data_IF_639687520246
#
_entry.id   IF_639687520246
#
_cell.length_a   1.000
_cell.length_b   1.000
_cell.length_c   1.000
_cell.angle_alpha   90.00
_cell.angle_beta   90.00
_cell.angle_gamma   90.00
#
_symmetry.space_group_name_H-M   'P 1'
#
loop_
_entity.id
_entity.type
_entity.pdbx_description
1 polymer ?
#
# COMPACT_ATOMS: atom_id res chain seq x y z
N UNK A 1 2.83 -11.98 36.33
CA UNK A 1 1.80 -12.21 37.19
C UNK A 1 0.27 -11.41 36.48
N UNK A 2 -0.75 -12.75 36.42
CA UNK A 2 -1.90 -11.83 35.43
C UNK A 2 -3.00 -10.79 36.50
N UNK A 3 -2.88 -10.15 36.27
CA UNK A 3 -4.26 -9.51 37.39
C UNK A 3 -5.28 -9.78 36.98
N UNK A 4 -6.11 -9.91 37.82
CA UNK A 4 -7.57 -10.88 37.69
C UNK A 4 -8.42 -9.26 38.06
N UNK A 5 -9.64 -9.33 37.41
CA UNK A 5 -10.36 -8.16 37.92
C UNK A 5 -10.94 -8.51 39.45
N UNK A 6 -10.88 -9.19 40.03
CA UNK A 6 -11.26 -9.02 41.46
C UNK A 6 -10.01 -8.28 41.96
N UNK A 7 -8.52 -8.12 41.61
CA UNK A 7 -7.75 -7.45 42.33
C UNK A 7 -7.82 -5.99 42.53
N UNK A 8 -8.54 -5.46 41.61
CA UNK A 8 -8.85 -4.08 41.61
C UNK A 8 -9.24 -3.45 42.69
N UNK A 9 -8.49 -2.58 43.37
CA UNK A 9 -8.40 -1.60 44.84
C UNK A 9 -8.26 -2.47 45.86
N UNK A 10 -6.98 -3.58 45.79
CA UNK A 10 -5.75 -4.24 46.48
C UNK A 10 -4.73 -3.60 46.47
N UNK A 11 -3.82 -3.40 47.41
CA UNK A 11 -2.27 -3.22 47.75
C UNK A 11 -1.91 -4.22 47.36
N UNK A 12 -1.00 -4.32 45.98
CA UNK A 12 -0.38 -5.56 45.57
C UNK A 12 1.21 -4.91 45.89
N UNK A 13 2.20 -5.86 46.29
CA UNK A 13 3.29 -5.57 46.39
C UNK A 13 4.07 -5.89 45.29
N UNK A 14 5.37 -5.79 44.52
CA UNK A 14 5.89 -6.01 43.55
C UNK A 14 6.89 -6.77 44.05
N UNK A 15 6.66 -8.83 43.32
CA UNK A 15 7.70 -9.96 44.16
C UNK A 15 9.52 -9.21 44.13
N UNK A 16 9.94 -8.46 42.73
CA UNK A 16 10.69 -8.34 42.15
C UNK A 16 11.42 -7.02 42.91
N UNK A 17 11.05 -5.90 43.31
CA UNK A 17 11.16 -4.31 43.91
C UNK A 17 10.59 -4.13 45.23
N UNK A 18 10.02 -5.31 45.56
CA UNK A 18 8.71 -4.59 47.05
C UNK A 18 7.80 -3.77 46.98
N UNK A 19 7.73 -2.52 46.21
CA UNK A 19 7.39 -1.37 46.03
C UNK A 19 5.85 -1.85 45.96
N UNK A 20 5.28 -1.50 46.74
CA UNK A 20 3.96 -1.23 47.32
C UNK A 20 2.81 -0.32 46.10
N UNK A 21 1.92 -0.87 45.31
CA UNK A 21 1.08 0.27 44.44
C UNK A 21 -0.47 -0.52 44.74
N UNK A 22 -1.18 0.43 44.43
CA UNK A 22 -2.81 0.13 44.03
C UNK A 22 -3.17 0.09 42.69
N UNK A 23 -3.82 -0.92 42.57
CA UNK A 23 -4.67 -1.19 40.62
C UNK A 23 -5.80 -0.54 41.41
N UNK A 24 -5.68 0.81 40.29
CA UNK A 24 -6.87 1.46 40.63
C UNK A 24 -7.92 0.80 39.44
N UNK A 25 -8.98 0.91 38.97
CA UNK A 25 -10.12 1.00 37.98
C UNK A 25 -10.04 2.04 36.85
N UNK A 26 -9.83 0.95 35.82
CA UNK A 26 -9.40 1.26 34.59
C UNK A 26 -11.26 2.49 34.37
N UNK A 27 -11.35 4.03 34.33
CA UNK A 27 -11.86 4.10 33.49
C UNK A 27 -12.45 4.25 32.31
N UNK A 28 -13.27 3.46 32.20
CA UNK A 28 -13.72 3.28 30.69
C UNK A 28 -14.29 4.97 30.23
N UNK A 29 -13.44 5.56 29.35
CA UNK A 29 -14.20 6.67 28.74
C UNK A 29 -14.95 5.98 27.53
N UNK A 30 -16.01 6.21 27.70
CA UNK A 30 -17.09 5.89 26.51
C UNK A 30 -17.39 7.34 25.79
N UNK A 31 -16.36 7.45 24.65
CA UNK A 31 -16.70 8.61 24.06
C UNK A 31 -18.40 8.78 23.18
N UNK A 32 -18.74 9.31 24.04
CA UNK A 32 -20.37 9.40 23.67
C UNK A 32 -20.16 10.21 22.59
N UNK A 33 -21.13 9.90 21.21
CA UNK A 33 -20.75 11.08 19.84
C UNK A 33 -21.46 12.04 20.33
N UNK A 34 -21.24 13.62 19.99
CA UNK A 34 -22.05 14.43 20.20
C UNK A 34 -23.12 14.68 18.95
N UNK A 35 -24.25 15.06 19.77
CA UNK A 35 -25.71 14.97 19.05
C UNK A 35 -25.07 15.81 18.06
N UNK A 36 -25.93 15.55 16.62
CA UNK A 36 -25.82 16.28 15.77
C UNK A 36 -26.65 17.64 15.91
N UNK A 37 -26.06 18.55 15.78
CA UNK A 37 -27.32 19.63 15.95
C UNK A 37 -27.58 19.99 14.24
N UNK A 38 -28.74 19.87 13.85
CA UNK A 38 -29.08 20.51 12.97
C UNK A 38 -29.42 22.21 12.45
N UNK A 39 -28.04 22.83 11.72
CA UNK A 39 -28.23 23.89 11.65
C UNK A 39 -29.34 24.06 11.05
N UNK A 40 -30.12 25.10 11.81
CA UNK A 40 -31.57 25.74 11.15
C UNK A 40 -31.10 26.91 10.48
N UNK A 41 -31.05 26.94 9.23
CA UNK A 41 -30.89 28.05 8.94
C UNK A 41 -31.41 27.45 6.86
N UNK A 42 -33.32 27.78 6.99
CA UNK A 42 -33.84 27.99 5.58
C UNK A 42 -35.35 28.17 6.58
N UNK A 43 -35.77 29.56 5.21
CA UNK A 43 -36.53 30.49 5.89
C UNK A 43 -38.52 30.03 6.13
N UNK A 44 -39.32 30.04 6.47
CA UNK A 44 -40.46 30.24 7.12
C UNK A 44 -40.76 30.50 5.45
N UNK A 45 -41.40 29.24 4.69
CA UNK A 45 -42.28 29.54 4.01
C UNK A 45 -43.66 29.08 4.23
N UNK A 46 -45.39 29.82 5.03
CA UNK A 46 -46.09 29.12 5.13
C UNK A 46 -46.97 28.26 4.16
N UNK A 47 -46.44 26.59 4.58
CA UNK A 47 -47.43 25.72 3.93
C UNK A 47 -48.03 24.40 4.93
N UNK A 48 -49.24 25.20 4.60
CA UNK A 48 -50.46 24.50 5.69
C UNK A 48 -50.04 23.26 5.90
N UNK A 49 -50.34 23.13 7.45
CA UNK A 49 -51.19 21.79 7.75
C UNK A 49 -50.72 19.91 7.67
N UNK A 50 -50.29 20.03 6.51
CA UNK A 50 -49.61 18.51 5.80
C UNK A 50 -48.07 18.23 6.57
N UNK A 51 -47.57 19.18 6.87
CA UNK A 51 -46.35 18.63 7.47
C UNK A 51 -46.17 18.27 8.84
N UNK A 52 -47.13 18.52 9.61
CA UNK A 52 -47.65 17.67 11.51
C UNK A 52 -48.03 16.07 11.00
N UNK A 53 -48.58 15.83 9.84
CA UNK A 53 -48.97 14.43 9.77
C UNK A 53 -47.65 13.92 9.08
N UNK A 54 -47.11 14.57 8.28
CA UNK A 54 -45.67 13.51 7.68
C UNK A 54 -44.71 13.89 9.20
N UNK A 55 -44.49 14.59 10.23
CA UNK A 55 -43.59 14.36 10.96
C UNK A 55 -44.07 13.61 11.74
N UNK A 56 -45.14 13.11 12.17
CA UNK A 56 -46.02 11.96 13.07
C UNK A 56 -45.48 10.83 12.53
N UNK A 57 -45.85 10.48 10.91
CA UNK A 57 -45.64 9.46 10.33
C UNK A 57 -44.05 8.94 10.44
N UNK A 58 -42.83 9.73 10.51
CA UNK A 58 -41.64 9.84 10.61
C UNK A 58 -41.09 9.50 12.17
N UNK A 59 -42.20 10.04 13.37
CA UNK A 59 -41.92 9.82 14.25
C UNK A 59 -42.42 8.86 14.78
N UNK A 60 -43.14 7.51 14.12
CA UNK A 60 -43.61 6.60 14.65
C UNK A 60 -42.94 5.59 13.83
N UNK A 61 -42.50 5.53 12.06
CA UNK A 61 -41.50 4.93 11.87
C UNK A 61 -40.46 4.41 12.09
N UNK A 62 -39.38 5.71 12.93
CA UNK A 62 -38.39 5.68 13.61
C UNK A 62 -38.79 5.55 15.37
N UNK A 63 -39.71 5.24 16.00
CA UNK A 63 -40.03 4.73 17.36
C UNK A 63 -40.27 3.24 16.95
N UNK A 64 -40.56 2.67 15.59
CA UNK A 64 -40.75 1.35 15.74
C UNK A 64 -39.96 0.55 15.21
N UNK A 65 -38.81 0.94 14.36
CA UNK A 65 -37.17 0.91 14.29
C UNK A 65 -36.68 0.40 15.91
N UNK A 66 -36.88 1.84 16.49
CA UNK A 66 -36.02 1.05 17.31
C UNK A 66 -36.46 0.35 18.62
N UNK A 67 -37.73 -0.05 18.18
CA UNK A 67 -38.48 -1.11 18.65
C UNK A 67 -37.81 -2.34 18.18
N UNK A 68 -37.79 -2.46 16.94
CA UNK A 68 -37.63 -3.53 16.55
C UNK A 68 -35.44 -3.80 16.58
N UNK A 69 -34.87 -2.64 17.04
CA UNK A 69 -33.49 -2.87 16.89
C UNK A 69 -33.35 -3.23 18.37
N UNK A 70 -33.97 -2.77 19.23
CA UNK A 70 -34.24 -3.32 21.16
C UNK A 70 -34.31 -4.63 21.41
N UNK A 71 -35.39 -5.01 20.21
CA UNK A 71 -35.76 -6.93 20.75
C UNK A 71 -34.96 -7.56 19.45
N UNK A 72 -34.16 -7.10 18.85
CA UNK A 72 -33.06 -7.75 18.47
C UNK A 72 -32.01 -7.86 18.74
N UNK A 73 -31.53 -6.74 19.95
CA UNK A 73 -30.79 -6.76 20.85
C UNK A 73 -30.70 -7.34 21.97
N UNK A 74 -32.38 -7.65 22.37
CA UNK A 74 -32.94 -8.42 23.58
C UNK A 74 -32.53 -9.73 22.95
N UNK A 75 -32.68 -10.32 22.23
CA UNK A 75 -32.63 -11.28 21.46
C UNK A 75 -30.82 -12.15 21.01
N UNK A 76 -30.26 -11.13 20.94
CA UNK A 76 -28.62 -11.61 20.89
C UNK A 76 -28.49 -11.44 22.32
N UNK A 77 -28.75 -10.95 23.22
CA UNK A 77 -28.30 -11.02 24.76
C UNK A 77 -28.54 -12.22 25.14
N UNK A 78 -29.76 -12.88 24.65
CA UNK A 78 -29.96 -13.78 25.27
C UNK A 78 -29.73 -15.45 24.95
N UNK A 79 -29.70 -15.17 23.73
CA UNK A 79 -28.16 -16.00 22.37
C UNK A 79 -27.25 -16.64 23.31
N UNK A 80 -26.62 -14.91 23.48
CA UNK A 80 -25.08 -14.86 23.92
C UNK A 80 -24.98 -15.69 25.54
N UNK A 81 -26.56 -15.37 26.44
CA UNK A 81 -26.23 -15.94 27.85
C UNK A 81 -26.56 -17.35 27.90
N UNK A 82 -27.80 -17.95 26.76
CA UNK A 82 -27.29 -19.70 26.56
C UNK A 82 -26.18 -20.41 26.14
N UNK A 83 -25.76 -19.78 25.33
CA UNK A 83 -24.47 -19.94 24.68
C UNK A 83 -22.96 -20.15 25.80
N UNK A 84 -22.99 -18.59 26.91
CA UNK A 84 -22.30 -18.46 27.71
C UNK A 84 -22.28 -19.72 28.69
N UNK A 85 -23.82 -20.17 29.07
CA UNK A 85 -24.04 -21.09 29.89
C UNK A 85 -23.62 -22.40 29.76
N UNK A 86 -23.57 -22.66 28.66
CA UNK A 86 -23.03 -23.92 28.24
C UNK A 86 -21.45 -24.32 28.24
N UNK A 87 -20.48 -22.97 28.60
CA UNK A 87 -19.03 -23.22 27.85
C UNK A 87 -18.66 -23.09 29.83
N UNK A 88 -19.15 -22.10 30.96
CA UNK A 88 -19.24 -21.98 32.02
C UNK A 88 -19.56 -22.94 33.54
N UNK A 89 -20.11 -23.96 33.08
CA UNK A 89 -20.63 -25.00 33.92
C UNK A 89 -19.50 -26.44 34.39
N UNK A 90 -18.04 -26.26 33.96
CA UNK A 90 -17.10 -27.02 34.18
C UNK A 90 -16.30 -26.67 35.27
N UNK A 91 -17.02 -26.87 36.24
CA UNK A 91 -16.30 -26.25 37.74
C UNK A 91 -14.85 -27.08 37.84
N UNK A 92 -14.12 -26.44 37.90
CA UNK A 92 -12.56 -27.03 38.29
C UNK A 92 -12.77 -28.32 39.24
N UNK A 93 -12.82 -29.57 38.79
CA UNK A 93 -12.33 -30.58 39.67
C UNK A 93 -11.20 -30.32 40.58
N UNK A 94 -11.51 -30.21 41.89
CA UNK A 94 -10.76 -30.21 42.86
C UNK A 94 -9.32 -31.17 42.44
N UNK A 95 -8.38 -30.75 42.10
CA UNK A 95 -6.92 -32.01 42.07
C UNK A 95 -6.47 -32.14 42.90
N UNK A 96 -7.01 -32.83 43.96
CA UNK A 96 -6.32 -34.18 44.92
C UNK A 96 -6.89 -34.99 44.75
N UNK A 97 -6.50 -35.86 43.51
CA UNK A 97 -6.13 -37.32 43.67
C UNK A 97 -4.78 -37.64 43.37
N UNK A 98 -3.64 -38.34 43.85
CA UNK A 98 -2.28 -38.43 43.02
C UNK A 98 -2.99 -40.07 42.05
N UNK A 99 -2.31 -39.56 40.61
CA UNK A 99 -2.15 -40.76 39.97
C UNK A 99 -1.48 -40.25 39.22
N UNK A 100 0.14 -40.65 38.67
CA UNK A 100 1.15 -40.45 37.42
C UNK A 100 0.84 -41.00 36.17
N UNK A 101 -0.41 -40.22 35.49
CA UNK A 101 -0.44 -39.78 34.59
C UNK A 101 0.33 -39.50 33.65
N UNK A 102 1.29 -39.97 32.68
CA UNK A 102 1.92 -39.28 31.88
C UNK A 102 1.27 -37.95 31.16
N UNK A 103 1.46 -36.46 31.43
CA UNK A 103 0.91 -35.65 30.63
C UNK A 103 1.26 -35.73 29.25
N UNK A 104 0.03 -36.22 28.60
CA UNK A 104 0.10 -36.47 27.04
C UNK A 104 -0.33 -35.17 26.89
N UNK A 105 1.24 -34.87 26.50
CA UNK A 105 1.68 -33.38 25.54
C UNK A 105 0.28 -32.60 24.75
N UNK A 106 -0.11 -31.55 24.74
CA UNK A 106 -1.18 -31.07 24.56
C UNK A 106 -0.82 -31.21 22.50
N UNK A 107 -1.69 -31.79 21.64
CA UNK A 107 -1.71 -31.75 20.23
C UNK A 107 -2.39 -30.48 20.09
N UNK A 108 -1.50 -30.15 19.48
CA UNK A 108 -1.05 -28.54 18.89
C UNK A 108 -2.85 -28.64 18.36
N UNK A 109 -3.83 -27.87 18.74
CA UNK A 109 -4.69 -27.88 17.66
C UNK A 109 -4.62 -26.99 16.36
N UNK A 110 -3.63 -26.91 15.83
CA UNK A 110 -3.21 -25.98 14.48
C UNK A 110 -2.80 -27.67 13.95
N UNK A 111 -3.35 -28.09 13.06
CA UNK A 111 -2.74 -29.02 12.54
C UNK A 111 -1.24 -28.88 12.18
N UNK A 112 -0.71 -29.64 11.90
CA UNK A 112 1.11 -29.68 11.99
C UNK A 112 1.29 -29.37 10.07
N UNK A 113 0.02 -29.37 9.26
CA UNK A 113 0.32 -29.31 7.80
C UNK A 113 -1.26 -27.88 7.48
N UNK A 114 -1.19 -27.08 8.35
CA UNK A 114 -1.76 -26.18 8.11
C UNK A 114 -0.64 -25.37 7.36
N UNK A 115 -0.48 -25.13 6.33
CA UNK A 115 0.65 -23.63 5.62
C UNK A 115 -0.86 -22.65 4.88
N UNK A 116 -0.43 -21.65 5.64
CA UNK A 116 -1.64 -20.50 4.89
C UNK A 116 -1.21 -20.54 3.58
N UNK A 117 -0.31 -21.00 3.13
CA UNK A 117 -0.16 -20.39 1.50
C UNK A 117 -0.76 -21.36 0.32
N UNK A 118 -0.99 -22.93 1.02
CA UNK A 118 -1.87 -23.47 -0.09
C UNK A 118 -2.81 -23.33 -1.01
N UNK A 119 -3.65 -21.82 -0.46
CA UNK A 119 -4.43 -21.52 -1.39
C UNK A 119 -3.93 -20.31 -2.18
N UNK A 120 -2.74 -19.59 -2.21
CA UNK A 120 -2.01 -18.63 -2.53
C UNK A 120 -1.63 -19.18 -4.39
N UNK A 121 -2.37 -17.77 -5.06
CA UNK A 121 -1.28 -18.19 -6.05
C UNK A 121 0.34 -17.58 -6.82
N UNK A 122 0.70 -18.83 -7.60
CA UNK A 122 2.43 -18.54 -7.26
C UNK A 122 2.62 -18.04 -8.30
N UNK A 123 3.73 -17.04 -8.17
CA UNK A 123 4.11 -16.01 -9.12
C UNK A 123 5.64 -15.94 -9.36
N UNK A 124 6.20 -17.11 -9.92
CA UNK A 124 7.12 -17.50 -10.47
C UNK A 124 8.06 -16.29 -11.30
N UNK A 125 9.18 -15.59 -10.95
CA UNK A 125 10.03 -14.77 -12.11
C UNK A 125 10.48 -15.94 -12.89
N UNK A 126 9.55 -16.31 -13.74
CA UNK A 126 10.00 -16.71 -15.31
C UNK A 126 8.99 -16.49 -16.34
N UNK A 127 9.89 -16.12 -17.25
CA UNK A 127 9.55 -15.99 -18.91
C UNK A 127 8.25 -17.10 -19.75
N UNK A 128 7.90 -17.83 -18.67
CA UNK A 128 7.32 -19.13 -19.46
C UNK A 128 6.19 -18.50 -20.16
N UNK A 129 5.49 -19.22 -21.47
CA UNK A 129 4.17 -18.74 -22.50
C UNK A 129 3.14 -18.33 -21.13
N UNK A 130 3.14 -19.59 -20.16
CA UNK A 130 2.04 -19.36 -19.10
C UNK A 130 2.23 -18.25 -18.17
N UNK A 131 3.28 -17.81 -18.01
CA UNK A 131 3.81 -16.70 -17.35
C UNK A 131 2.90 -15.17 -18.06
N UNK A 132 3.91 -14.92 -19.17
CA UNK A 132 3.24 -14.17 -20.06
C UNK A 132 1.73 -14.12 -20.56
N UNK A 133 1.12 -15.56 -20.87
CA UNK A 133 -0.65 -15.09 -20.95
C UNK A 133 -1.01 -14.99 -19.54
N UNK A 134 -0.65 -15.16 -18.50
CA UNK A 134 -1.17 -14.59 -17.24
C UNK A 134 -0.99 -13.15 -17.02
N UNK A 135 0.48 -12.36 -17.14
CA UNK A 135 0.82 -11.11 -17.43
C UNK A 135 -0.46 -10.23 -18.17
N UNK A 136 -0.62 -11.02 -19.52
CA UNK A 136 -1.29 -10.50 -20.37
C UNK A 136 -3.12 -10.20 -19.86
N UNK A 137 -3.14 -11.21 -19.15
CA UNK A 137 -4.74 -11.40 -18.42
C UNK A 137 -5.00 -10.53 -17.48
N UNK A 138 -3.98 -10.28 -16.46
CA UNK A 138 -3.44 -9.43 -15.55
C UNK A 138 -3.98 -7.65 -16.12
N UNK A 139 -2.83 -7.91 -17.19
CA UNK A 139 -3.07 -6.30 -18.26
C UNK A 139 -4.45 -5.69 -18.55
N UNK A 140 -4.94 -7.00 -18.63
CA UNK A 140 -6.39 -6.69 -19.56
C UNK A 140 -7.59 -6.44 -18.02
N UNK A 141 -7.17 -6.97 -17.30
CA UNK A 141 -8.11 -6.10 -16.25
C UNK A 141 -8.60 -4.84 -16.17
N UNK A 142 -9.82 -4.67 -16.21
CA UNK A 142 -10.52 -3.13 -16.53
C UNK A 142 -10.29 -2.55 -15.59
N UNK A 143 -9.98 -2.30 -14.21
CA UNK A 143 -9.86 -2.07 -13.36
C UNK A 143 -8.16 -1.36 -13.56
N UNK A 144 -7.03 -2.13 -13.74
CA UNK A 144 -5.92 -1.45 -14.37
C UNK A 144 -6.03 -0.43 -15.55
N UNK A 145 -6.75 -0.98 -16.74
CA UNK A 145 -6.74 -0.92 -17.96
C UNK A 145 -6.61 0.86 -17.84
N UNK A 146 -7.92 1.30 -17.03
CA UNK A 146 -9.01 2.39 -16.57
C UNK A 146 -8.03 3.48 -16.40
N UNK A 147 -7.11 2.86 -14.62
CA UNK A 147 -5.98 3.50 -14.28
C UNK A 147 -5.01 3.60 -14.98
N UNK A 148 -4.24 3.11 -15.45
CA UNK A 148 -2.79 3.20 -16.59
C UNK A 148 -3.31 4.06 -17.64
N UNK A 149 -4.79 4.45 -18.28
CA UNK A 149 -5.12 5.16 -19.45
C UNK A 149 -5.02 6.30 -18.84
N UNK A 150 -5.68 6.94 -17.55
CA UNK A 150 -5.67 8.07 -17.02
C UNK A 150 -4.32 8.55 -16.37
N UNK A 151 -3.27 7.62 -15.57
CA UNK A 151 -2.19 8.01 -15.22
C UNK A 151 -1.57 7.85 -16.38
N UNK A 152 -1.90 7.40 -18.00
CA UNK A 152 -1.03 8.09 -18.97
C UNK A 152 -1.01 9.77 -19.69
N UNK A 153 -2.72 9.68 -19.23
CA UNK A 153 -2.94 11.25 -19.77
C UNK A 153 -2.15 12.33 -18.82
N UNK A 154 -2.24 11.97 -17.99
CA UNK A 154 -1.74 13.13 -16.80
C UNK A 154 -0.04 12.87 -16.75
N UNK A 155 0.33 11.81 -16.81
CA UNK A 155 2.00 11.48 -17.42
C UNK A 155 2.30 12.11 -18.42
N UNK A 156 1.59 12.27 -18.92
CA UNK A 156 1.59 13.11 -20.82
C UNK A 156 1.35 14.43 -20.81
N UNK A 157 0.72 14.82 -20.05
CA UNK A 157 0.76 16.36 -19.39
C UNK A 157 1.86 17.02 -18.69
N UNK A 158 2.17 16.12 -18.26
CA UNK A 158 3.06 16.46 -17.19
C UNK A 158 4.83 16.42 -18.20
N UNK A 159 5.13 15.35 -19.25
CA UNK A 159 5.91 15.23 -19.72
C UNK A 159 5.90 16.63 -20.73
N UNK A 160 4.72 16.91 -21.53
CA UNK A 160 5.07 17.77 -22.32
C UNK A 160 5.22 19.76 -21.65
N UNK A 161 4.26 19.41 -20.29
CA UNK A 161 4.79 20.71 -19.95
C UNK A 161 6.42 20.75 -19.41
N UNK A 162 6.48 19.38 -18.73
CA UNK A 162 8.20 19.55 -18.34
C UNK A 162 9.18 20.13 -19.75
N UNK A 163 8.99 19.22 -20.53
CA UNK A 163 9.85 19.10 -21.85
C UNK A 163 9.72 20.72 -22.62
N UNK A 164 8.71 21.73 -22.76
CA UNK A 164 8.54 22.71 -23.15
C UNK A 164 9.40 23.35 -22.22
N UNK A 165 9.01 23.57 -20.66
CA UNK A 165 10.03 24.31 -20.12
C UNK A 165 11.16 24.20 -20.12
N UNK A 166 11.91 22.65 -20.03
CA UNK A 166 13.71 22.80 -20.73
C UNK A 166 13.85 23.52 -22.01
N UNK A 167 12.69 23.03 -22.86
CA UNK A 167 13.11 23.57 -24.00
C UNK A 167 13.17 25.37 -24.17
N UNK A 168 12.24 25.54 -23.43
CA UNK A 168 12.45 27.75 -23.35
C UNK A 168 13.72 27.85 -22.73
N UNK A 169 14.15 27.28 -21.40
CA UNK A 169 15.06 27.42 -20.62
C UNK A 169 16.38 27.79 -21.48
N UNK A 170 16.59 26.47 -22.24
CA UNK A 170 17.94 26.15 -23.12
C UNK A 170 18.17 27.43 -24.33
N UNK A 171 16.88 28.21 -24.37
CA UNK A 171 17.12 29.32 -26.02
C UNK A 171 18.06 30.11 -25.59
N UNK A 172 18.83 30.45 -26.33
CA UNK A 172 20.01 31.43 -26.06
C UNK A 172 19.38 33.01 -26.11
N UNK A 173 18.25 33.19 -26.45
CA UNK A 173 17.59 34.81 -26.47
C UNK A 173 16.48 34.57 -25.51
N UNK A 174 16.56 34.74 -24.16
CA UNK A 174 15.60 34.78 -23.52
C UNK A 174 15.11 35.90 -23.42
N UNK A 175 13.73 36.18 -23.44
CA UNK A 175 12.68 37.15 -23.88
C UNK A 175 11.62 37.48 -22.14
N UNK A 176 11.45 38.09 -21.57
CA UNK A 176 10.90 38.26 -20.32
C UNK A 176 9.32 37.35 -20.94
N UNK A 177 8.58 37.18 -21.86
CA UNK A 177 7.82 35.60 -21.69
C UNK A 177 8.01 34.28 -22.15
N UNK A 178 9.34 34.49 -22.46
CA UNK A 178 9.70 33.22 -22.73
C UNK A 178 10.19 32.70 -21.27
N UNK A 179 11.12 33.73 -20.50
CA UNK A 179 10.67 32.92 -19.09
C UNK A 179 9.47 32.77 -18.27
N UNK A 180 8.45 33.51 -18.60
CA UNK A 180 7.27 33.38 -17.83
C UNK A 180 6.42 32.02 -18.36
N UNK A 181 6.77 31.72 -19.55
CA UNK A 181 6.63 30.20 -20.05
C UNK A 181 7.04 29.57 -19.77
N UNK A 182 8.00 29.18 -19.43
CA UNK A 182 9.49 28.38 -19.09
C UNK A 182 8.70 28.36 -17.57
N UNK A 183 8.76 29.55 -16.90
CA UNK A 183 8.40 29.46 -15.05
C UNK A 183 7.00 28.52 -14.98
N UNK A 184 5.90 29.29 -15.64
CA UNK A 184 4.75 28.34 -15.63
C UNK A 184 4.49 27.60 -15.79
N UNK A 185 5.05 27.00 -17.14
CA UNK A 185 5.78 25.61 -17.42
C UNK A 185 6.26 24.01 -16.15
N UNK A 186 7.13 25.11 -15.62
CA UNK A 186 7.90 24.58 -14.42
C UNK A 186 6.81 23.65 -13.85
N UNK A 187 6.24 25.09 -12.93
CA UNK A 187 5.39 24.93 -11.91
C UNK A 187 3.99 23.49 -12.16
N UNK A 188 3.68 23.90 -13.58
CA UNK A 188 2.49 22.93 -14.63
C UNK A 188 3.06 21.79 -13.95
N UNK A 189 4.25 21.66 -14.38
CA UNK A 189 4.57 20.16 -14.67
C UNK A 189 5.04 19.43 -13.26
N UNK A 190 5.65 20.63 -12.09
CA UNK A 190 5.77 19.86 -10.76
C UNK A 190 4.26 19.81 -9.89
N UNK A 191 3.45 20.69 -10.58
CA UNK A 191 1.72 20.49 -9.34
C UNK A 191 1.42 19.04 -9.64
N UNK A 192 1.43 18.88 -11.58
CA UNK A 192 0.60 17.85 -11.93
C UNK A 192 1.44 16.58 -12.21
N UNK A 193 2.87 16.63 -12.14
CA UNK A 193 3.35 15.95 -11.87
C UNK A 193 4.11 15.05 -10.25
N UNK A 194 3.71 16.08 -9.43
CA UNK A 194 3.38 15.20 -8.22
C UNK A 194 2.18 14.36 -8.23
N UNK A 195 1.25 15.29 -8.41
CA UNK A 195 -0.19 14.64 -8.39
C UNK A 195 -0.09 12.72 -9.32
N UNK A 196 0.42 12.61 -10.19
CA UNK A 196 0.78 11.92 -11.23
C UNK A 196 2.03 10.99 -10.25
N UNK A 197 2.78 11.19 -9.62
CA UNK A 197 3.71 10.63 -9.02
C UNK A 197 2.99 9.48 -7.81
N UNK A 198 2.13 10.90 -7.01
CA UNK A 198 1.18 10.00 -6.09
C UNK A 198 0.25 8.95 -6.25
N UNK A 199 -0.69 9.12 -7.39
CA UNK A 199 -1.35 7.81 -8.18
C UNK A 199 -0.41 6.83 -7.98
N UNK A 200 1.05 7.55 -9.26
CA UNK A 200 1.33 6.01 -9.75
C UNK A 200 2.32 5.31 -8.26
N UNK A 201 2.53 6.02 -7.23
CA UNK A 201 3.60 4.93 -6.14
C UNK A 201 2.59 4.64 -5.55
N UNK A 202 1.03 5.02 -5.46
CA UNK A 202 0.57 4.14 -4.34
C UNK A 202 -0.10 3.05 -5.64
N UNK A 203 -0.24 2.96 -7.02
CA UNK A 203 -0.48 1.84 -8.02
C UNK A 203 0.57 1.01 -8.06
N UNK A 204 2.09 1.39 -7.73
CA UNK A 204 3.12 0.83 -7.63
C UNK A 204 2.88 -0.13 -6.52
N UNK A 205 3.16 0.67 -5.59
CA UNK A 205 3.26 0.15 -4.16
C UNK A 205 2.21 -1.36 -4.29
N UNK A 206 0.74 -1.09 -4.30
CA UNK A 206 -0.24 -2.18 -4.61
C UNK A 206 -0.23 -3.55 -5.17
N UNK A 207 0.46 -2.98 -6.30
CA UNK A 207 1.15 -4.03 -7.45
C UNK A 207 2.09 -4.81 -6.82
N UNK A 208 2.98 -4.32 -6.39
CA UNK A 208 4.20 -4.97 -5.71
C UNK A 208 3.85 -5.97 -4.67
N UNK A 209 2.84 -5.44 -3.72
CA UNK A 209 2.68 -6.16 -2.65
C UNK A 209 1.27 -7.11 -2.93
N UNK A 210 0.62 -6.95 -3.82
CA UNK A 210 -0.51 -7.96 -4.03
C UNK A 210 -0.22 -9.02 -4.54
N UNK A 211 1.57 -9.08 -5.69
CA UNK A 211 1.98 -10.19 -6.07
C UNK A 211 2.62 -10.66 -5.07
N UNK A 212 3.30 -10.07 -4.30
CA UNK A 212 4.47 -10.39 -3.27
C UNK A 212 3.62 -11.04 -2.22
N UNK A 213 2.60 -11.01 -1.91
CA UNK A 213 1.27 -11.86 -1.12
C UNK A 213 0.71 -13.04 -1.71
N UNK A 214 0.47 -12.85 -3.00
CA UNK A 214 0.12 -14.69 -3.88
C UNK A 214 -1.32 -14.10 -3.82
N UNK A 215 -2.26 -13.01 -3.35
CA UNK A 215 -3.80 -12.95 -3.82
C UNK A 215 -4.17 -13.07 -5.29
N UNK A 216 -5.21 -14.11 -5.26
CA UNK A 216 -5.55 -14.14 -6.69
C UNK A 216 -6.33 -12.99 -7.08
N UNK A 217 -7.59 -12.66 -6.00
CA UNK A 217 -8.52 -11.33 -6.23
C UNK A 217 -7.36 -10.15 -5.88
N UNK A 218 -8.16 -9.17 -6.78
CA UNK A 218 -7.39 -7.83 -6.81
C UNK A 218 -8.27 -6.70 -6.67
N UNK A 219 -8.65 -6.78 -4.99
CA UNK A 219 -9.44 -5.54 -4.11
C UNK A 219 -8.96 -4.15 -4.70
N UNK A 220 -9.17 -3.58 -5.77
CA UNK A 220 -8.07 -2.49 -5.63
C UNK A 220 -8.88 -1.40 -4.86
N UNK A 221 -7.60 -0.60 -4.02
CA UNK A 221 -8.19 0.07 -2.73
C UNK A 221 -8.71 1.20 -3.09
N UNK A 222 -9.82 2.17 -2.54
CA UNK A 222 -10.03 2.93 -2.23
C UNK A 222 -9.47 3.55 -1.29
N UNK A 223 -8.59 3.94 -1.51
CA UNK A 223 -7.72 4.89 -0.56
C UNK A 223 -8.18 6.51 -0.80
N UNK A 224 -8.22 7.14 0.80
CA UNK A 224 -7.91 8.76 0.88
C UNK A 224 -6.73 8.96 -0.09
N UNK A 225 -6.65 10.46 -0.25
CA UNK A 225 -5.62 11.13 -0.79
C UNK A 225 -4.32 10.86 0.00
N UNK A 226 -4.75 11.17 1.21
CA UNK A 226 -3.32 11.01 2.45
C UNK A 226 -2.65 9.89 2.73
N UNK A 227 -3.59 8.41 2.39
CA UNK A 227 -2.96 7.37 2.13
C UNK A 227 -2.23 7.01 1.21
N UNK A 228 -2.62 7.51 -0.27
CA UNK A 228 -1.54 7.47 -1.32
C UNK A 228 -1.11 8.12 -1.72
N UNK A 229 -0.60 9.71 -0.61
CA UNK A 229 0.40 9.88 -0.13
C UNK A 229 1.40 9.40 0.97
N UNK A 230 1.40 8.60 1.73
CA UNK A 230 1.96 8.04 2.75
C UNK A 230 2.45 6.47 1.74
N UNK A 231 1.68 5.96 0.72
CA UNK A 231 2.10 4.68 -0.18
C UNK A 231 3.16 5.32 -1.19
N UNK A 232 3.09 6.16 -1.46
CA UNK A 232 3.67 7.20 -2.39
C UNK A 232 5.22 7.34 -1.89
N UNK A 233 5.21 7.62 -0.82
CA UNK A 233 6.81 8.06 -0.12
C UNK A 233 7.80 6.68 -0.39
N UNK A 234 7.28 5.72 -0.32
CA UNK A 234 8.11 4.55 -0.53
C UNK A 234 9.09 4.84 -1.46
N UNK A 235 7.73 4.93 -2.82
CA UNK A 235 8.49 5.31 -4.33
C UNK A 235 9.20 6.36 -4.20
N UNK A 236 8.94 7.52 -4.36
CA UNK A 236 9.22 8.43 -3.69
C UNK A 236 11.02 8.47 -3.01
N UNK A 237 11.12 7.95 -2.05
CA UNK A 237 12.14 7.80 -0.98
C UNK A 237 13.25 7.00 -1.40
N UNK A 238 12.77 5.86 -2.15
CA UNK A 238 13.75 4.79 -2.99
C UNK A 238 14.35 5.54 -4.03
N UNK A 239 13.37 5.99 -5.26
CA UNK A 239 14.05 6.84 -6.31
C UNK A 239 15.08 8.05 -5.80
N UNK A 240 14.91 8.65 -4.94
CA UNK A 240 15.56 9.71 -4.52
C UNK A 240 17.05 9.38 -3.57
N UNK A 241 16.84 8.16 -3.14
CA UNK A 241 18.17 7.75 -2.50
C UNK A 241 18.89 6.97 -3.26
N UNK A 242 18.26 6.11 -4.09
CA UNK A 242 18.71 5.52 -5.60
C UNK A 242 19.89 6.74 -6.03
N UNK A 243 19.22 7.67 -6.39
CA UNK A 243 20.08 8.52 -7.01
C UNK A 243 20.63 9.51 -6.53
N UNK A 244 20.85 9.33 -5.23
CA UNK A 244 21.82 10.18 -4.40
C UNK A 244 23.31 10.32 -4.94
N UNK A 245 23.80 8.88 -5.22
CA UNK A 245 25.97 8.63 -5.93
C UNK A 245 25.38 9.30 -7.24
N UNK A 246 24.52 9.44 -8.41
CA UNK A 246 24.28 10.28 -9.63
C UNK A 246 24.32 11.42 -8.91
N UNK A 247 23.46 12.11 -8.39
CA UNK A 247 23.30 13.70 -8.02
C UNK A 247 24.81 14.10 -7.36
N UNK A 248 25.36 13.49 -6.58
CA UNK A 248 26.80 13.82 -6.29
C UNK A 248 27.73 13.76 -7.25
N UNK A 249 27.79 12.78 -7.87
CA UNK A 249 28.78 12.87 -8.61
C UNK A 249 28.81 13.73 -10.46
N UNK A 250 27.60 14.70 -10.70
CA UNK A 250 26.99 15.18 -11.32
C UNK A 250 26.99 16.38 -10.57
N UNK A 251 27.33 17.08 -9.99
CA UNK A 251 28.12 18.04 -9.46
C UNK A 251 29.81 18.03 -9.21
N UNK A 252 30.34 17.01 -9.36
CA UNK A 252 31.72 16.70 -9.51
C UNK A 252 32.11 16.43 -10.92
N UNK A 253 31.71 15.65 -11.31
CA UNK A 253 32.34 15.27 -12.63
C UNK A 253 30.67 14.55 -13.66
N UNK A 254 30.68 15.65 -14.68
CA UNK A 254 29.75 14.87 -15.49
C UNK A 254 29.84 13.32 -16.37
N UNK A 255 31.42 12.67 -16.59
CA UNK A 255 31.60 11.57 -17.36
C UNK A 255 31.40 10.82 -16.49
N UNK A 256 31.85 11.20 -14.94
CA UNK A 256 31.65 9.60 -14.19
C UNK A 256 30.11 9.81 -13.46
N UNK A 257 29.45 10.96 -13.57
CA UNK A 257 27.96 10.52 -13.42
C UNK A 257 27.46 9.73 -14.65
N UNK A 258 27.43 9.03 -15.29
CA UNK A 258 26.77 8.44 -16.60
C UNK A 258 26.88 7.25 -15.93
N UNK A 259 27.79 6.54 -15.58
CA UNK A 259 27.76 4.84 -14.79
C UNK A 259 26.87 5.35 -13.59
N UNK A 260 27.17 5.80 -12.71
CA UNK A 260 26.43 6.20 -11.48
C UNK A 260 24.91 6.17 -11.36
N UNK A 261 24.36 6.25 -12.90
CA UNK A 261 22.96 6.74 -13.02
C UNK A 261 22.71 5.33 -13.57
N UNK A 262 23.94 4.43 -13.73
CA UNK A 262 23.13 2.99 -13.79
C UNK A 262 23.52 2.21 -12.86
N UNK A 263 23.74 2.53 -11.77
CA UNK A 263 23.63 2.21 -10.37
C UNK A 263 22.51 2.70 -9.45
N UNK A 264 21.56 3.32 -10.00
CA UNK A 264 20.63 4.03 -9.58
C UNK A 264 19.64 3.01 -9.99
N UNK A 265 19.72 2.14 -11.36
CA UNK A 265 18.78 1.16 -12.05
C UNK A 265 18.95 0.27 -11.10
N UNK A 266 20.36 -0.27 -10.89
CA UNK A 266 20.45 -1.52 -9.17
C UNK A 266 20.06 -1.19 -8.05
N UNK A 267 20.40 0.42 -7.68
CA UNK A 267 20.02 0.06 -6.45
C UNK A 267 18.27 0.02 -5.89
N UNK A 268 17.94 0.84 -7.21
CA UNK A 268 16.32 0.88 -6.73
C UNK A 268 15.47 -0.41 -6.16
N UNK A 269 15.60 -1.37 -6.71
CA UNK A 269 14.73 -2.48 -6.47
C UNK A 269 15.09 -3.06 -5.01
N UNK A 270 16.57 -2.84 -4.66
CA UNK A 270 16.87 -3.28 -3.53
C UNK A 270 16.57 -2.52 -2.78
N UNK A 271 16.90 -0.85 -3.04
CA UNK A 271 16.47 0.08 -1.66
C UNK A 271 14.46 -0.06 -1.67
N UNK A 272 13.53 -0.27 -2.83
CA UNK A 272 12.48 0.06 -2.80
C UNK A 272 12.02 -1.29 -1.80
N UNK A 273 12.30 -2.53 -1.99
CA UNK A 273 11.83 -3.94 -1.79
C UNK A 273 12.54 -3.86 -0.17
N UNK A 274 13.57 -3.35 0.25
CA UNK A 274 13.90 -2.84 1.90
C UNK A 274 13.28 -2.13 2.70
N UNK A 275 12.93 -0.91 2.14
CA UNK A 275 11.62 -0.11 2.71
C UNK A 275 10.34 -0.91 2.81
N UNK A 276 9.97 -1.59 1.57
CA UNK A 276 8.57 -2.56 2.27
C UNK A 276 8.99 -3.86 3.63
N UNK A 277 9.73 -4.18 3.47
CA UNK A 277 9.83 -5.23 4.22
C UNK A 277 9.94 -4.78 5.56
N UNK A 278 10.55 -3.93 5.73
CA UNK A 278 11.06 -2.98 6.49
C UNK A 278 9.67 -2.17 7.67
N UNK A 279 8.39 -1.95 6.20
CA UNK A 279 7.12 -0.91 6.57
C UNK A 279 7.71 0.68 6.82
N UNK A 280 9.41 0.99 6.83
CA UNK A 280 9.59 2.03 7.11
C UNK A 280 10.63 2.76 6.42
N UNK A 281 10.29 4.38 5.88
CA UNK A 281 11.01 4.55 4.91
C UNK A 281 12.03 5.34 5.29
N UNK A 282 12.43 4.80 6.86
CA UNK A 282 13.49 5.95 7.36
C UNK A 282 14.87 4.45 7.05
N UNK A 283 14.64 3.55 7.36
CA UNK A 283 15.26 1.84 7.10
C UNK A 283 15.67 1.04 5.93
N UNK A 284 16.42 1.48 4.85
CA UNK A 284 16.42 1.72 3.86
C UNK A 284 17.05 -0.21 3.15
N UNK A 285 17.77 -0.73 4.36
CA UNK A 285 18.27 -1.96 4.80
C UNK A 285 17.37 -2.70 5.23
N UNK A 286 17.18 -4.15 4.54
CA UNK A 286 16.37 -5.17 5.30
C UNK A 286 17.58 -6.24 4.82
N UNK A 287 18.04 -6.85 5.70
CA UNK A 287 19.13 -8.27 5.93
C UNK A 287 18.58 -9.46 4.94
N UNK A 288 17.36 -9.43 4.96
CA UNK A 288 16.70 -10.80 4.15
C UNK A 288 16.57 -10.19 2.86
N UNK A 289 16.40 -9.24 2.24
CA UNK A 289 16.49 -8.53 0.65
C UNK A 289 18.04 -8.12 0.25
N UNK A 290 18.75 -8.05 1.37
CA UNK A 290 20.64 -7.82 0.47
C UNK A 290 20.94 -9.75 0.79
N UNK A 291 20.82 -10.56 1.96
CA UNK A 291 20.71 -11.93 1.60
C UNK A 291 20.10 -12.91 0.44
N UNK A 292 19.38 -12.11 0.06
CA UNK A 292 18.64 -12.64 -1.47
C UNK A 292 19.39 -12.55 -2.31
N UNK A 293 20.49 -11.51 -2.41
CA UNK A 293 21.54 -11.13 -3.37
C UNK A 293 22.20 -12.41 -3.97
N UNK A 294 22.53 -12.59 -2.63
CA UNK A 294 23.68 -13.94 -2.94
C UNK A 294 23.30 -15.33 -2.83
N UNK A 295 21.90 -15.27 -1.93
CA UNK A 295 21.15 -16.71 -2.09
C UNK A 295 20.52 -16.90 -3.46
N UNK A 296 19.88 -15.67 -4.29
CA UNK A 296 19.14 -15.53 -5.72
C UNK A 296 19.58 -15.06 -6.86
N UNK A 297 20.97 -15.19 -6.85
CA UNK A 297 21.80 -14.59 -8.18
C UNK A 297 21.16 -14.40 -9.47
N UNK A 298 20.81 -15.69 -9.48
CA UNK A 298 19.93 -16.17 -11.26
C UNK A 298 18.98 -15.27 -11.10
N UNK A 299 17.80 -15.01 -10.49
CA UNK A 299 16.57 -14.65 -9.98
C UNK A 299 16.91 -13.13 -10.68
N UNK A 300 18.03 -12.22 -9.32
CA UNK A 300 18.21 -10.79 -9.68
C UNK A 300 18.60 -10.32 -10.75
N UNK A 301 19.52 -11.69 -11.29
CA UNK A 301 20.19 -11.11 -12.63
C UNK A 301 19.14 -11.34 -14.03
N UNK A 302 17.97 -12.12 -14.09
CA UNK A 302 17.06 -12.51 -15.07
C UNK A 302 16.04 -11.34 -14.63
N UNK A 303 15.72 -10.67 -13.49
CA UNK A 303 14.94 -8.98 -13.19
C UNK A 303 15.70 -8.42 -13.80
N UNK A 304 17.05 -8.25 -13.66
CA UNK A 304 18.06 -7.06 -13.83
C UNK A 304 18.02 -6.75 -15.58
N UNK A 305 18.09 -8.32 -16.36
CA UNK A 305 18.04 -8.23 -17.76
C UNK A 305 16.95 -7.92 -18.17
N UNK A 306 15.80 -8.24 -17.76
CA UNK A 306 14.28 -8.26 -18.40
C UNK A 306 14.03 -7.10 -18.10
N UNK A 307 13.90 -6.31 -17.17
CA UNK A 307 14.05 -4.82 -17.04
C UNK A 307 14.92 -3.76 -17.58
N UNK A 308 16.06 -3.91 -18.05
CA UNK A 308 17.45 -3.38 -18.56
C UNK A 308 16.56 -3.53 -20.53
N UNK A 309 16.20 -4.76 -20.91
CA UNK A 309 15.57 -4.76 -22.17
C UNK A 309 14.41 -3.85 -22.14
N UNK A 310 13.39 -4.23 -21.19
CA UNK A 310 12.42 -3.19 -21.31
C UNK A 310 12.68 -1.54 -21.73
N UNK A 311 13.29 -1.32 -20.46
CA UNK A 311 13.95 0.76 -20.44
C UNK A 311 15.20 1.01 -21.72
N UNK A 312 15.22 0.14 -22.29
CA UNK A 312 16.06 0.14 -23.37
C UNK A 312 14.79 0.44 -24.57
N UNK A 313 13.81 -0.52 -24.38
CA UNK A 313 13.08 -0.41 -25.55
C UNK A 313 12.03 0.60 -25.50
N UNK A 314 11.51 1.10 -24.26
CA UNK A 314 11.31 2.27 -24.20
C UNK A 314 12.10 3.94 -24.64
N UNK A 315 13.32 3.58 -24.02
CA UNK A 315 13.85 4.74 -24.53
C UNK A 315 14.66 4.62 -25.94
N UNK A 316 14.51 3.28 -26.86
CA UNK A 316 14.48 3.53 -28.07
C UNK A 316 13.44 3.59 -28.69
N UNK A 317 12.13 3.60 -28.32
CA UNK A 317 11.32 4.07 -28.76
C UNK A 317 11.07 5.34 -28.86
N UNK A 318 10.98 5.96 -27.14
CA UNK A 318 10.88 7.46 -27.48
C UNK A 318 11.84 8.20 -28.23
N UNK A 319 13.04 7.89 -28.12
CA UNK A 319 14.39 8.59 -29.55
C UNK A 319 13.85 8.06 -30.56
N UNK A 320 13.25 6.97 -31.35
CA UNK A 320 12.67 7.10 -32.33
C UNK A 320 11.69 8.17 -32.76
N UNK A 321 10.72 8.01 -32.01
CA UNK A 321 9.44 8.66 -32.10
C UNK A 321 10.12 10.40 -31.98
N UNK A 322 10.99 10.83 -30.97
CA UNK A 322 11.51 12.36 -31.00
C UNK A 322 12.12 12.41 -32.69
N UNK A 323 12.90 11.28 -33.00
CA UNK A 323 13.43 11.65 -34.42
C UNK A 323 12.39 11.70 -35.59
N UNK A 324 11.55 11.15 -35.44
CA UNK A 324 10.79 11.60 -36.82
C UNK A 324 9.30 12.70 -36.52
N UNK A 325 9.09 12.82 -35.26
CA UNK A 325 8.51 13.61 -34.83
C UNK A 325 8.74 15.29 -34.89
N UNK A 326 10.38 15.00 -34.35
CA UNK A 326 10.92 16.52 -34.39
C UNK A 326 10.53 17.11 -33.08
N UNK A 327 11.62 18.67 -32.40
CA UNK A 327 10.62 19.17 -31.22
C UNK A 327 10.14 20.02 -31.28
N UNK A 328 9.06 20.35 -32.76
CA UNK A 328 7.77 21.13 -33.04
C UNK A 328 6.90 20.72 -32.84
N UNK A 329 6.90 18.80 -33.02
CA UNK A 329 5.51 18.40 -32.52
C UNK A 329 5.41 17.73 -31.23
N UNK A 330 6.01 18.55 -30.36
CA UNK A 330 6.50 17.60 -28.76
C UNK A 330 5.04 17.26 -28.84
N UNK A 331 3.94 17.49 -28.49
CA UNK A 331 2.71 17.57 -28.41
C UNK A 331 2.07 15.85 -28.65
N UNK A 332 2.64 15.02 -29.96
CA UNK A 332 2.63 13.99 -30.34
C UNK A 332 3.64 12.84 -30.06
N UNK A 333 4.65 13.91 -29.14
CA UNK A 333 5.94 12.88 -28.80
C UNK A 333 5.11 12.87 -26.92
N UNK A 334 4.46 14.21 -26.47
CA UNK A 334 4.58 13.86 -24.76
C UNK A 334 3.26 12.66 -24.63
N UNK A 335 2.11 12.39 -25.29
CA UNK A 335 1.40 11.25 -25.52
C UNK A 335 1.44 10.08 -25.57
N UNK A 336 2.43 9.65 -26.26
CA UNK A 336 3.30 7.91 -26.71
C UNK A 336 4.20 7.93 -25.37
N UNK A 337 5.15 9.02 -25.10
CA UNK A 337 5.94 9.13 -23.73
C UNK A 337 4.97 8.87 -22.40
N UNK A 338 3.75 9.60 -22.38
CA UNK A 338 3.54 9.06 -21.18
C UNK A 338 2.75 7.47 -20.82
N UNK A 339 2.44 7.00 -21.98
CA UNK A 339 1.76 5.87 -22.15
C UNK A 339 2.68 4.83 -21.76
N UNK A 340 4.23 5.06 -22.67
CA UNK A 340 5.77 3.94 -22.03
C UNK A 340 5.48 4.24 -20.79
N UNK A 341 5.46 5.82 -20.34
CA UNK A 341 6.46 5.64 -18.94
C UNK A 341 5.42 4.71 -17.74
N UNK A 342 4.24 4.90 -18.26
CA UNK A 342 3.29 4.59 -17.05
C UNK A 342 2.90 2.98 -17.00
N UNK A 343 2.72 2.70 -18.58
CA UNK A 343 2.70 1.34 -19.23
C UNK A 343 3.97 0.60 -18.01
N UNK A 344 5.53 0.79 -18.62
CA UNK A 344 6.95 0.60 -18.42
C UNK A 344 6.83 0.39 -16.55
N UNK A 345 6.47 1.49 -16.02
CA UNK A 345 6.31 1.43 -14.27
C UNK A 345 5.17 0.34 -13.62
N UNK A 346 4.23 -0.04 -14.83
CA UNK A 346 2.96 -0.80 -13.98
C UNK A 346 4.04 -2.44 -14.55
N UNK A 347 4.53 -2.62 -15.51
CA UNK A 347 4.98 -3.78 -16.26
C UNK A 347 6.28 -3.98 -15.11
N UNK A 348 6.78 -2.91 -14.86
CA UNK A 348 8.48 -3.14 -13.91
C UNK A 348 7.44 -3.49 -12.39
N UNK A 349 6.51 -2.86 -11.94
CA UNK A 349 5.98 -3.06 -10.50
C UNK A 349 5.87 -4.68 -10.63
N UNK A 350 4.96 -5.22 -11.72
CA UNK A 350 4.52 -6.30 -11.81
C UNK A 350 5.43 -7.38 -12.10
N UNK A 351 6.79 -7.36 -12.18
CA UNK A 351 7.98 -8.33 -11.81
C UNK A 351 9.11 -7.88 -10.93
N UNK A 352 8.78 -6.79 -10.48
CA UNK A 352 9.17 -6.75 -9.13
C UNK A 352 8.43 -7.45 -8.01
N UNK A 353 7.16 -7.38 -7.89
CA UNK A 353 6.38 -7.90 -6.97
C UNK A 353 6.51 -9.65 -7.39
N UNK A 354 7.09 -10.29 -8.50
CA UNK A 354 7.69 -11.53 -8.58
C UNK A 354 8.68 -12.14 -8.02
N UNK A 355 9.64 -11.10 -7.87
CA UNK A 355 10.62 -10.95 -7.03
C UNK A 355 10.62 -11.16 -6.35
N UNK A 356 10.15 -10.42 -5.42
CA UNK A 356 9.67 -10.24 -3.84
C UNK A 356 8.65 -11.32 -3.24
N UNK A 357 7.90 -11.99 -4.18
CA UNK A 357 7.12 -13.40 -4.12
C UNK A 357 8.29 -14.43 -3.77
N UNK A 358 9.72 -14.90 -4.63
CA UNK A 358 10.38 -15.53 -4.74
C UNK A 358 11.88 -15.35 -3.76
N UNK A 359 11.46 -14.10 -3.16
CA UNK A 359 12.63 -13.46 -1.96
C UNK A 359 11.58 -14.51 -0.56
N UNK A 360 10.45 -14.00 -0.65
CA UNK A 360 9.91 -14.62 0.37
C UNK A 360 9.41 -15.71 0.44
N UNK A 361 9.30 -16.70 -0.44
CA UNK A 361 9.55 -18.27 -0.69
C UNK A 361 10.70 -18.60 -0.10
N UNK A 362 11.86 -18.23 -0.10
CA UNK A 362 13.32 -18.91 -0.01
C UNK A 362 13.22 -18.64 1.73
N UNK A 363 12.87 -17.36 2.12
CA UNK A 363 13.17 -17.14 3.65
C UNK A 363 12.00 -17.90 4.72
N UNK A 364 10.50 -18.06 3.45
CA UNK A 364 10.10 -19.35 4.51
C UNK A 364 10.94 -20.43 4.64
N UNK A 365 11.33 -21.18 3.66
CA UNK A 365 11.99 -22.91 3.56
C UNK A 365 13.24 -22.87 4.42
N UNK A 366 13.91 -21.48 4.85
CA UNK A 366 15.01 -21.25 5.83
C UNK A 366 14.39 -21.53 6.90
N UNK A 367 13.20 -21.11 7.31
CA UNK A 367 12.58 -21.21 8.83
C UNK A 367 12.15 -22.39 8.98
N UNK A 368 11.88 -23.44 8.02
CA UNK A 368 11.49 -24.45 8.13
C UNK A 368 12.64 -25.90 8.83
N UNK A 369 13.96 -24.86 8.00
CA UNK A 369 14.98 -26.03 8.55
C UNK A 369 15.77 -25.17 9.29
N UNK A 370 15.39 -24.34 10.22
CA UNK A 370 16.38 -23.93 11.58
C UNK A 370 15.17 -24.44 12.78
#
# INVERSE_FOLDING_TARGET
MSVRTTDVGRKTQCPDCHHRFTIEKAEIKIDIPDPIVPEDEYGLKDVARDHDDARKKMGQEIMSQAQKDLKEQSERKDLNKRTQGAFEERKPRNDQDDDVGEKKRREQLTPITYDPREGLVEYPLTFSPKEIQRDIQLLSDVGLLMRWVFLSLFAAVTIYFAANAIYHSMQPNQTFLTLMYSLAGTAFSVFIGAGTTLFLGSQFLFLVTSISSGLEDWDWPELGIFDRMMEALFLVFAVMLSLVPFGIMATIDQWWALPLLAFTFLAFPVIYLSLLDQGSVVTPWSSTIVASLYKLPGKWLLFYLATFLLMSAILAAGAAIFIFAGIDRLAYIALPGGVMFVGGAIVYALWLGRLSWEIVVLSSQEQEEE
#
